data_IF_841754140337
#
_entry.id   IF_841754140337
#
_cell.length_a   1.000
_cell.length_b   1.000
_cell.length_c   1.000
_cell.angle_alpha   90.00
_cell.angle_beta   90.00
_cell.angle_gamma   90.00
#
_symmetry.space_group_name_H-M   'P 1'
#
loop_
_entity.id
_entity.type
_entity.pdbx_description
1 polymer ?
#
# COMPACT_ATOMS: atom_id res chain seq x y z
N UNK A 1 20.48 14.24 0.25
CA UNK A 1 19.08 14.19 -1.02
C UNK A 1 18.51 12.71 -0.52
N UNK A 2 17.39 13.04 0.35
CA UNK A 2 16.31 12.05 0.80
C UNK A 2 15.37 11.24 -0.91
N UNK A 3 16.63 10.20 -0.67
CA UNK A 3 16.66 8.92 -2.09
C UNK A 3 14.78 8.24 -1.27
N UNK A 4 14.09 8.66 -2.07
CA UNK A 4 12.77 7.81 -1.77
C UNK A 4 12.89 6.63 -2.58
N UNK A 5 11.86 5.65 -2.42
CA UNK A 5 11.64 4.68 -2.36
C UNK A 5 11.01 4.94 -4.48
N UNK A 6 10.86 4.08 -5.16
CA UNK A 6 10.64 4.49 -6.60
C UNK A 6 9.88 3.46 -6.67
N UNK A 7 8.70 3.15 -6.41
CA UNK A 7 7.49 2.12 -6.80
C UNK A 7 7.73 1.88 -8.85
N UNK A 8 7.55 0.36 -8.69
CA UNK A 8 7.63 -0.43 -10.14
C UNK A 8 6.45 -0.73 -10.77
N UNK A 9 5.90 -0.72 -12.04
CA UNK A 9 4.80 -1.48 -12.43
C UNK A 9 5.47 -3.10 -12.49
N UNK A 10 3.78 -3.32 -12.33
CA UNK A 10 4.03 -5.10 -12.74
C UNK A 10 4.88 -5.29 -14.30
N UNK A 11 5.41 -6.33 -13.94
CA UNK A 11 5.98 -6.89 -14.63
C UNK A 11 5.71 -7.34 -15.52
N UNK A 12 5.89 -8.03 -17.22
CA UNK A 12 5.06 -8.39 -18.12
C UNK A 12 4.85 -10.23 -17.61
N UNK A 13 5.61 -10.88 -16.90
CA UNK A 13 5.57 -12.33 -16.42
C UNK A 13 4.25 -11.78 -15.97
N UNK A 14 4.32 -10.97 -14.81
CA UNK A 14 3.58 -11.05 -13.69
C UNK A 14 1.49 -10.37 -14.65
N UNK A 15 1.95 -10.03 -16.08
CA UNK A 15 0.84 -9.84 -16.42
C UNK A 15 -0.03 -10.63 -16.97
N UNK A 16 1.10 -11.63 -17.62
CA UNK A 16 0.55 -13.02 -18.26
C UNK A 16 0.16 -14.10 -17.09
N UNK A 17 0.54 -14.50 -15.77
CA UNK A 17 0.38 -15.05 -14.82
C UNK A 17 -0.70 -14.83 -13.91
N UNK A 18 -1.18 -13.26 -14.23
CA UNK A 18 -2.28 -13.01 -13.24
C UNK A 18 -3.79 -13.36 -13.48
N UNK A 19 -4.21 -13.25 -13.08
CA UNK A 19 -5.99 -13.04 -12.64
C UNK A 19 -6.48 -12.35 -13.36
N UNK A 20 -7.32 -12.84 -14.35
CA UNK A 20 -8.60 -12.07 -15.30
C UNK A 20 -9.12 -10.75 -13.78
N UNK A 21 -9.66 -9.77 -14.76
CA UNK A 21 -10.87 -9.02 -13.85
C UNK A 21 -12.07 -8.96 -13.52
N UNK A 22 -12.97 -10.20 -14.22
CA UNK A 22 -13.98 -10.67 -14.01
C UNK A 22 -13.32 -12.01 -12.64
N UNK A 23 -12.33 -12.23 -12.64
CA UNK A 23 -12.00 -13.58 -11.91
C UNK A 23 -11.97 -12.89 -10.41
N UNK A 24 -11.12 -11.75 -10.15
CA UNK A 24 -11.04 -10.50 -9.41
C UNK A 24 -12.17 -9.86 -8.63
N UNK A 25 -13.16 -9.74 -9.56
CA UNK A 25 -14.39 -9.31 -9.01
C UNK A 25 -14.95 -10.08 -8.39
N UNK A 26 -15.59 -11.34 -9.04
CA UNK A 26 -16.30 -12.60 -8.31
C UNK A 26 -15.84 -12.96 -7.15
N UNK A 27 -14.57 -12.81 -7.24
CA UNK A 27 -13.89 -13.78 -5.79
C UNK A 27 -13.37 -12.70 -5.07
N UNK A 28 -13.64 -11.09 -5.02
CA UNK A 28 -13.30 -10.42 -3.71
C UNK A 28 -14.21 -10.37 -2.81
N UNK A 29 -12.93 -10.69 -1.78
CA UNK A 29 -13.67 -10.46 -0.29
C UNK A 29 -12.92 -9.10 0.28
N UNK A 30 -13.48 -9.24 1.45
CA UNK A 30 -12.64 -7.86 2.54
C UNK A 30 -12.14 -8.89 3.65
N UNK A 31 -11.14 -8.86 3.56
CA UNK A 31 -9.85 -9.89 4.57
C UNK A 31 -9.28 -8.87 5.40
N UNK A 32 -9.88 -9.10 6.56
CA UNK A 32 -9.33 -8.89 8.46
C UNK A 32 -8.50 -9.73 9.16
N UNK A 33 -7.76 -10.48 8.88
CA UNK A 33 -6.85 -11.33 8.93
C UNK A 33 -5.66 -11.70 8.19
N UNK A 34 -4.16 -11.31 8.41
CA UNK A 34 -3.00 -11.08 7.83
C UNK A 34 -1.88 -12.26 8.40
N UNK A 35 -1.32 -12.44 7.73
CA UNK A 35 -0.38 -13.58 8.29
C UNK A 35 1.14 -12.54 8.43
N UNK A 36 2.04 -13.35 9.52
CA UNK A 36 2.95 -12.49 9.74
C UNK A 36 4.50 -12.12 8.91
N UNK A 37 3.54 -12.78 7.66
CA UNK A 37 4.74 -12.66 6.49
C UNK A 37 4.97 -11.61 6.05
N UNK A 38 5.86 -10.89 5.57
CA UNK A 38 6.14 -9.70 5.11
C UNK A 38 6.26 -10.09 3.87
N UNK A 39 5.59 -8.67 3.14
CA UNK A 39 5.43 -8.77 1.82
C UNK A 39 6.76 -8.40 0.48
N UNK A 40 6.63 -9.04 -0.17
CA UNK A 40 8.00 -8.70 -0.76
C UNK A 40 7.87 -6.97 -1.52
N UNK A 41 9.28 -5.95 -1.61
CA UNK A 41 8.93 -5.20 -2.34
C UNK A 41 7.89 -5.15 -3.64
N UNK A 42 7.84 -6.25 -4.45
CA UNK A 42 7.40 -5.79 -5.90
C UNK A 42 6.08 -6.01 -5.37
N UNK A 43 5.35 -7.03 -4.36
CA UNK A 43 4.06 -6.86 -3.64
C UNK A 43 3.26 -5.34 -2.99
N UNK A 44 4.57 -4.72 -2.83
CA UNK A 44 4.21 -3.27 -2.17
C UNK A 44 3.92 -2.13 -3.38
N UNK A 45 5.02 -2.28 -4.37
CA UNK A 45 4.81 -1.48 -5.44
C UNK A 45 3.79 -1.94 -6.44
N UNK A 46 3.46 -2.98 -6.98
CA UNK A 46 2.38 -3.72 -7.17
C UNK A 46 0.89 -2.88 -6.45
N UNK A 47 0.34 -3.03 -5.37
CA UNK A 47 -0.52 -2.38 -4.41
C UNK A 47 -0.63 -0.93 -4.90
N UNK A 48 0.27 -0.15 -4.55
CA UNK A 48 0.35 0.96 -4.40
C UNK A 48 0.37 1.64 -6.44
N UNK A 49 1.03 0.94 -7.14
CA UNK A 49 1.07 1.21 -8.38
C UNK A 49 -0.26 1.22 -8.98
N UNK A 50 -0.96 -0.19 -8.58
CA UNK A 50 -2.46 -0.06 -8.95
C UNK A 50 -3.31 0.90 -8.37
N UNK A 51 -3.33 1.47 -7.30
CA UNK A 51 -4.33 2.22 -6.21
C UNK A 51 -3.90 3.51 -6.84
N UNK A 52 -2.93 4.21 -7.70
CA UNK A 52 -2.98 5.63 -7.84
C UNK A 52 -3.02 5.87 -9.80
N UNK A 53 -3.48 4.55 -9.94
CA UNK A 53 -4.17 4.52 -11.21
C UNK A 53 -5.48 4.66 -12.07
N UNK A 54 -6.27 5.71 -11.16
CA UNK A 54 -8.02 5.74 -11.34
C UNK A 54 -8.25 6.48 -11.88
N UNK A 55 -9.54 6.76 -12.98
CA UNK A 55 -9.72 8.20 -13.40
C UNK A 55 -10.37 9.07 -12.75
N UNK A 56 -10.41 10.31 -12.69
CA UNK A 56 -10.24 11.47 -11.79
C UNK A 56 -11.63 12.11 -12.23
N UNK A 57 -12.49 13.04 -12.16
CA UNK A 57 -13.26 13.83 -12.54
C UNK A 57 -12.63 15.04 -12.50
N UNK A 58 -12.47 16.37 -13.87
CA UNK A 58 -12.01 17.10 -14.50
C UNK A 58 -10.51 16.75 -14.32
N UNK A 59 -10.19 15.83 -14.26
CA UNK A 59 -8.34 15.66 -14.48
C UNK A 59 -7.80 16.23 -13.22
N UNK A 60 -8.55 16.39 -12.47
CA UNK A 60 -7.70 17.36 -10.42
C UNK A 60 -6.97 16.25 -10.20
N UNK A 61 -7.02 15.07 -10.13
CA UNK A 61 -6.46 14.01 -8.84
C UNK A 61 -6.41 14.63 -7.68
N UNK A 62 -7.14 14.82 -6.97
CA UNK A 62 -6.78 15.43 -5.53
C UNK A 62 -7.06 14.68 -4.86
N UNK A 63 -6.74 13.68 -4.51
CA UNK A 63 -6.75 12.53 -3.71
C UNK A 63 -4.85 11.99 -3.15
N UNK A 64 -4.67 12.06 -2.08
CA UNK A 64 -3.34 11.94 -1.67
C UNK A 64 -3.36 10.43 -1.06
N UNK A 65 -1.65 9.99 -1.45
CA UNK A 65 -2.19 8.05 -0.84
C UNK A 65 -1.07 8.17 0.37
N UNK A 66 -0.96 7.83 1.45
CA UNK A 66 -0.10 7.69 2.52
C UNK A 66 0.14 6.28 2.75
N UNK A 67 1.57 5.33 2.86
CA UNK A 67 1.24 3.91 2.95
C UNK A 67 1.70 3.93 4.36
N UNK A 68 1.02 3.48 4.95
CA UNK A 68 1.52 3.47 6.40
C UNK A 68 2.33 1.59 6.53
N UNK A 69 3.55 1.46 6.87
CA UNK A 69 4.19 0.46 7.12
C UNK A 69 4.60 -0.11 8.43
N UNK A 70 4.46 -1.42 8.49
CA UNK A 70 5.32 -1.34 10.34
C UNK A 70 6.36 -1.83 10.17
N UNK A 71 6.92 -2.66 11.29
CA UNK A 71 8.35 -3.03 11.15
C UNK A 71 8.05 -4.72 10.63
N UNK A 72 9.77 -4.66 9.82
CA UNK A 72 9.65 -5.86 9.43
C UNK A 72 8.22 -6.48 8.34
N UNK A 73 7.76 -5.23 8.28
CA UNK A 73 6.39 -6.23 7.26
C UNK A 73 6.32 -6.07 5.59
N UNK A 74 7.54 -5.57 5.55
CA UNK A 74 7.98 -5.18 3.85
C UNK A 74 9.53 -5.82 4.03
N UNK A 75 10.03 -6.54 3.06
CA UNK A 75 11.72 -6.71 2.58
C UNK A 75 12.35 -5.74 2.06
N UNK A 76 13.12 -4.69 3.04
CA UNK A 76 13.71 -3.29 2.23
C UNK A 76 13.01 -2.54 2.56
N UNK A 77 12.33 -2.60 3.56
CA UNK A 77 11.79 -1.00 3.31
C UNK A 77 11.36 -0.75 5.33
N UNK A 78 11.90 0.33 5.44
CA UNK A 78 11.80 0.68 6.99
C UNK A 78 10.50 0.72 7.79
N UNK A 79 9.91 0.75 8.67
CA UNK A 79 8.53 1.26 9.19
C UNK A 79 8.47 2.70 9.03
N UNK A 80 7.39 3.41 8.75
CA UNK A 80 6.93 4.71 8.21
C UNK A 80 5.56 4.54 7.99
N UNK A 81 5.54 6.44 7.96
CA UNK A 81 4.62 6.62 7.06
C UNK A 81 4.85 7.03 5.78
N UNK A 82 4.81 6.26 4.76
CA UNK A 82 5.06 7.06 3.38
C UNK A 82 3.98 7.94 2.76
N UNK A 83 4.52 9.24 2.15
CA UNK A 83 3.69 10.17 1.37
C UNK A 83 4.32 9.96 -0.15
N UNK A 84 3.17 9.22 -0.95
CA UNK A 84 3.17 8.66 -2.28
C UNK A 84 3.62 10.08 -3.54
N UNK A 85 4.89 10.74 -3.74
CA UNK A 85 4.65 12.00 -4.87
C UNK A 85 5.04 11.10 -5.91
N UNK A 86 4.02 11.37 -6.95
CA UNK A 86 3.62 10.16 -8.09
C UNK A 86 3.92 9.28 -8.13
N UNK A 87 5.06 8.45 -8.59
CA UNK A 87 5.80 7.01 -8.51
C UNK A 87 7.07 6.70 -7.29
N UNK A 88 7.04 7.84 -6.22
CA UNK A 88 8.11 7.95 -5.31
C UNK A 88 7.56 7.72 -3.76
N UNK A 89 7.52 7.32 -3.28
CA UNK A 89 7.47 6.69 -1.62
C UNK A 89 8.59 8.11 -0.97
N UNK A 90 8.09 8.76 -0.10
CA UNK A 90 9.24 9.56 -0.05
C UNK A 90 8.52 9.89 2.15
N UNK A 91 9.44 9.24 2.69
CA UNK A 91 8.93 9.73 4.30
C UNK A 91 8.32 10.53 4.93
N UNK A 92 7.15 10.37 5.37
CA UNK A 92 6.57 11.71 5.73
C UNK A 92 6.76 11.51 7.62
N UNK A 93 6.85 9.94 7.92
CA UNK A 93 7.20 10.06 9.24
C UNK A 93 7.62 8.66 9.74
N UNK A 94 8.77 8.87 10.50
CA UNK A 94 9.55 7.21 10.83
C UNK A 94 8.88 6.50 12.35
N UNK A 95 9.11 5.25 12.03
CA UNK A 95 8.14 4.66 12.77
C UNK A 95 7.04 3.95 12.55
N UNK A 96 6.66 2.78 13.41
CA UNK A 96 5.38 1.92 13.38
C UNK A 96 4.17 2.77 13.50
N UNK A 97 3.57 2.71 12.85
CA UNK A 97 2.28 3.67 13.22
C UNK A 97 0.89 2.60 13.36
N UNK A 98 1.10 1.60 13.05
CA UNK A 98 -0.16 0.31 12.67
C UNK A 98 -1.09 0.30 13.83
N UNK A 99 -0.49 -0.01 15.35
CA UNK A 99 -1.37 0.81 16.99
C UNK A 99 -1.77 1.59 16.43
N UNK A 100 -1.33 2.84 16.66
CA UNK A 100 -1.86 4.11 16.11
C UNK A 100 -3.04 4.47 15.48
N UNK A 101 -2.88 3.79 14.54
CA UNK A 101 -3.60 4.06 13.30
C UNK A 101 -4.87 3.29 13.22
N UNK A 102 -5.16 2.08 13.98
CA UNK A 102 -6.01 1.19 14.22
C UNK A 102 -6.73 1.88 15.81
N UNK A 103 -6.42 2.38 16.51
CA UNK A 103 -6.96 3.02 17.24
C UNK A 103 -7.94 4.24 16.96
N UNK A 104 -7.04 5.17 16.30
CA UNK A 104 -8.21 5.95 15.75
C UNK A 104 -9.29 5.50 14.42
N UNK A 105 -8.88 4.61 13.80
CA UNK A 105 -9.95 3.61 13.34
C UNK A 105 -11.25 3.15 13.80
N UNK A 106 -11.44 3.80 15.24
CA UNK A 106 -12.26 3.15 16.34
C UNK A 106 -11.79 1.55 16.45
N UNK A 107 -10.84 1.91 17.08
CA UNK A 107 -10.21 0.30 17.47
C UNK A 107 -10.37 -1.27 16.65
N UNK A 108 -9.58 -0.45 15.39
CA UNK A 108 -10.11 -1.65 14.53
C UNK A 108 -8.53 -2.53 14.52
N UNK A 109 -8.76 -3.63 15.33
CA UNK A 109 -7.18 -3.72 15.32
C UNK A 109 -6.56 -4.37 14.46
N UNK A 110 -7.89 -5.01 13.17
CA UNK A 110 -6.61 -5.68 12.36
C UNK A 110 -6.20 -4.78 11.60
N UNK A 111 -6.29 -3.41 11.96
CA UNK A 111 -5.37 -2.58 11.51
C UNK A 111 -3.86 -2.53 11.58
N UNK A 112 -3.38 -3.16 13.21
CA UNK A 112 -2.63 -3.00 13.33
C UNK A 112 -1.61 -4.89 12.93
N UNK A 113 -2.18 -5.32 12.46
CA UNK A 113 -1.56 -6.23 12.37
C UNK A 113 -1.42 -6.44 10.60
N UNK A 114 -2.30 -5.60 9.60
CA UNK A 114 -2.08 -4.92 8.67
C UNK A 114 -0.68 -4.83 8.23
N UNK A 115 0.09 -5.66 7.34
CA UNK A 115 1.36 -5.07 6.70
C UNK A 115 1.56 -3.74 5.76
N UNK A 116 0.40 -3.33 5.06
CA UNK A 116 0.22 -2.05 4.08
C UNK A 116 -0.92 -1.87 4.91
N UNK A 117 -1.29 -0.27 5.50
CA UNK A 117 -2.76 0.28 5.02
C UNK A 117 -2.20 1.41 4.45
N UNK A 118 -3.19 1.60 3.68
CA UNK A 118 -3.07 2.77 2.28
C UNK A 118 -4.51 3.73 3.47
N UNK A 119 -4.24 4.77 3.53
CA UNK A 119 -4.27 6.00 3.65
C UNK A 119 -5.03 7.19 2.83
N UNK A 120 -5.97 7.35 2.31
CA UNK A 120 -6.26 8.69 1.42
C UNK A 120 -7.00 9.78 2.18
N UNK A 121 -6.26 10.42 1.94
CA UNK A 121 -6.44 12.34 1.84
C UNK A 121 -6.48 13.13 1.28
#
# INVERSE_FOLDING_TARGET
MMSGIVLRAPSEERLERGITVESAIMRRKSRRRFTARALTFEMLSHVLWAASRIPSAGALYPLEFYAVIGDNAVEGVDAAVYHMRGERLEVHKRGDFREALAVASLHQMFIADAPLTVVIA
#
